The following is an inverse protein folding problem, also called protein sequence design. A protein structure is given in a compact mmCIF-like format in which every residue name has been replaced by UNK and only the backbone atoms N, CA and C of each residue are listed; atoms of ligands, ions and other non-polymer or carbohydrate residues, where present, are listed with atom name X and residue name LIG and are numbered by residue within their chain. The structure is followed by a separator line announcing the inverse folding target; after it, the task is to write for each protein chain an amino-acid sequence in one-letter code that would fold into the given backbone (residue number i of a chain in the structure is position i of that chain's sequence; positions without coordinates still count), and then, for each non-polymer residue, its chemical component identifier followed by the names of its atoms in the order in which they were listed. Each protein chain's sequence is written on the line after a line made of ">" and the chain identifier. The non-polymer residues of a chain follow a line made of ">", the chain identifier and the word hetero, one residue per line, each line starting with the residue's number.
data_IF_309467813918
#
_entry.id   IF_309467813918
#
_cell.length_a   1.000
_cell.length_b   1.000
_cell.length_c   1.000
_cell.angle_alpha   90.00
_cell.angle_beta   90.00
_cell.angle_gamma   90.00
#
_symmetry.space_group_name_H-M   'P 1'
#
loop_
_entity.id
_entity.type
_entity.pdbx_description
1 polymer ?
#
# COMPACT_ATOMS: atom_id res chain seq x y z
N UNK A 1 4.81 14.94 -28.79
CA UNK A 1 5.13 14.34 -27.77
C UNK A 1 4.80 13.05 -27.61
N UNK A 2 5.05 11.84 -27.75
CA UNK A 2 4.54 10.35 -27.77
C UNK A 2 3.27 10.79 -26.53
N UNK A 3 2.76 9.63 -26.38
CA UNK A 3 1.68 9.10 -25.22
C UNK A 3 2.47 8.40 -24.36
N UNK A 4 2.50 8.41 -22.64
CA UNK A 4 3.62 7.84 -22.09
C UNK A 4 2.84 6.17 -22.05
N UNK A 5 3.70 5.08 -21.88
CA UNK A 5 3.38 3.61 -21.83
C UNK A 5 3.15 3.65 -20.38
N UNK A 6 4.03 4.05 -19.64
CA UNK A 6 3.06 4.39 -18.10
C UNK A 6 3.22 5.35 -17.17
N UNK A 7 1.85 5.81 -16.32
CA UNK A 7 1.70 6.40 -15.29
C UNK A 7 2.06 6.18 -14.09
N UNK A 8 3.73 6.40 -13.49
CA UNK A 8 3.91 6.66 -12.10
C UNK A 8 2.87 7.47 -11.28
N UNK A 9 2.63 6.86 -9.95
CA UNK A 9 1.84 7.71 -8.99
C UNK A 9 2.41 7.94 -7.99
N UNK A 10 2.98 9.21 -7.27
CA UNK A 10 3.37 9.23 -5.79
C UNK A 10 2.67 10.37 -5.07
N UNK A 11 1.51 9.92 -4.12
CA UNK A 11 0.90 11.27 -3.28
C UNK A 11 1.95 11.59 -2.19
N UNK A 12 2.45 12.99 -2.28
CA UNK A 12 3.28 13.66 -1.17
C UNK A 12 2.32 14.36 -0.07
N UNK A 13 2.90 14.26 0.90
CA UNK A 13 2.59 15.19 1.92
C UNK A 13 3.57 16.14 2.80
N UNK A 14 3.20 16.19 4.02
CA UNK A 14 4.17 16.88 4.75
C UNK A 14 6.03 16.37 4.86
N UNK A 15 5.51 14.73 5.40
CA UNK A 15 6.95 14.63 4.63
C UNK A 15 7.64 14.56 3.60
N UNK A 16 8.14 16.34 3.42
CA UNK A 16 8.95 16.31 1.68
C UNK A 16 10.32 15.43 1.52
N UNK A 17 11.27 15.21 2.20
CA UNK A 17 12.33 14.24 2.57
C UNK A 17 12.00 12.53 1.47
N UNK A 18 10.61 12.53 2.36
CA UNK A 18 10.28 11.36 1.67
C UNK A 18 9.77 11.12 0.32
N UNK A 19 8.37 12.18 0.33
CA UNK A 19 8.43 12.29 -1.17
C UNK A 19 9.32 12.58 -2.13
N UNK A 20 10.49 13.10 -1.60
CA UNK A 20 11.50 13.60 -2.78
C UNK A 20 12.57 12.67 -3.11
N UNK A 21 12.86 11.59 -1.94
CA UNK A 21 13.21 10.12 -1.92
C UNK A 21 12.57 8.94 -3.17
N UNK A 22 11.22 9.36 -2.65
CA UNK A 22 10.56 8.37 -3.52
C UNK A 22 10.92 8.75 -4.94
N UNK A 23 10.12 10.31 -5.14
CA UNK A 23 10.45 11.04 -6.45
C UNK A 23 11.27 10.78 -7.58
N UNK A 24 12.45 10.84 -6.34
CA UNK A 24 14.03 10.60 -7.40
C UNK A 24 14.44 9.25 -7.26
N UNK A 25 13.73 8.03 -6.91
CA UNK A 25 13.55 6.76 -7.03
C UNK A 25 13.34 6.38 -8.75
N UNK A 26 11.81 7.49 -8.82
CA UNK A 26 11.11 6.88 -10.42
C UNK A 26 12.09 7.97 -11.14
N UNK A 27 12.45 9.14 -10.90
CA UNK A 27 12.81 9.95 -12.26
C UNK A 27 14.55 9.38 -12.38
N UNK A 28 14.51 8.22 -11.42
CA UNK A 28 16.43 7.99 -12.08
C UNK A 28 16.04 6.30 -12.65
N UNK A 29 15.00 5.98 -13.11
CA UNK A 29 14.57 4.82 -13.53
C UNK A 29 14.90 4.74 -15.68
N UNK A 30 15.46 3.77 -15.64
CA UNK A 30 15.82 3.53 -16.81
C UNK A 30 14.57 3.58 -17.95
N UNK A 31 14.31 4.35 -19.31
CA UNK A 31 13.10 4.85 -19.52
C UNK A 31 12.36 5.40 -19.11
N UNK A 32 12.57 6.42 -18.12
CA UNK A 32 11.82 7.23 -17.41
C UNK A 32 11.20 8.41 -19.06
N UNK A 33 11.69 8.78 -20.16
CA UNK A 33 11.09 9.46 -20.47
C UNK A 33 9.78 8.90 -21.22
N UNK A 34 9.92 7.38 -21.37
CA UNK A 34 8.48 7.02 -22.10
C UNK A 34 7.11 6.77 -20.98
N UNK A 35 7.84 7.45 -19.96
CA UNK A 35 6.57 7.55 -18.60
C UNK A 35 6.26 8.75 -17.91
N UNK A 36 5.23 9.35 -17.40
CA UNK A 36 4.64 10.05 -17.04
C UNK A 36 4.73 9.76 -15.50
N UNK A 37 5.08 11.04 -14.27
CA UNK A 37 5.04 11.10 -13.02
C UNK A 37 4.21 11.78 -12.80
N UNK A 38 3.17 11.40 -12.03
CA UNK A 38 2.06 12.31 -11.18
C UNK A 38 2.78 12.49 -10.58
N UNK A 39 2.66 13.57 -9.55
CA UNK A 39 3.15 13.88 -8.18
C UNK A 39 1.97 14.64 -7.50
N UNK A 40 1.08 13.91 -6.80
CA UNK A 40 -0.26 14.44 -6.03
C UNK A 40 0.31 14.79 -4.32
N UNK A 41 -0.09 16.76 -4.54
CA UNK A 41 1.20 17.30 -3.40
C UNK A 41 -0.70 17.69 -2.78
N UNK A 42 -0.26 17.45 -1.89
CA UNK A 42 -1.23 17.68 -0.49
C UNK A 42 -0.89 17.96 0.74
N UNK A 43 0.27 18.77 0.62
CA UNK A 43 1.29 19.72 2.17
C UNK A 43 0.48 20.74 2.14
N UNK A 44 0.73 20.88 3.66
CA UNK A 44 -0.58 22.26 3.73
C UNK A 44 0.66 23.35 3.15
N UNK A 45 1.64 23.25 3.17
CA UNK A 45 2.56 24.17 2.29
C UNK A 45 3.10 23.65 1.53
N UNK A 46 2.43 23.73 0.13
CA UNK A 46 3.49 22.98 -0.63
C UNK A 46 4.16 23.81 -1.76
N UNK A 47 5.81 23.11 -1.29
CA UNK A 47 6.75 23.38 -1.96
C UNK A 47 7.21 22.65 -2.98
N UNK A 48 8.45 22.81 -4.05
CA UNK A 48 8.52 22.27 -5.11
C UNK A 48 9.45 20.94 -4.54
N UNK A 49 9.32 19.81 -4.73
CA UNK A 49 10.42 18.79 -4.35
C UNK A 49 11.68 18.74 -4.99
N UNK A 50 12.76 18.58 -4.52
CA UNK A 50 13.89 18.03 -5.01
C UNK A 50 13.90 16.99 -6.75
N UNK A 51 13.85 17.54 -7.79
CA UNK A 51 13.54 16.34 -9.09
C UNK A 51 11.96 16.66 -9.77
N UNK A 52 11.45 17.29 -9.28
CA UNK A 52 10.03 17.59 -9.78
C UNK A 52 10.49 18.84 -11.17
N UNK A 53 11.10 19.35 -11.40
CA UNK A 53 11.82 20.14 -12.54
C UNK A 53 11.72 18.64 -13.22
N UNK A 54 11.98 17.68 -13.41
CA UNK A 54 11.78 16.69 -14.49
C UNK A 54 10.95 16.70 -15.69
N UNK A 55 11.46 16.67 -16.74
CA UNK A 55 10.41 16.44 -18.23
C UNK A 55 9.47 15.62 -17.87
N UNK A 56 9.58 14.70 -17.24
CA UNK A 56 8.20 13.33 -17.10
C UNK A 56 7.56 13.67 -15.55
N UNK A 57 7.68 14.84 -14.86
CA UNK A 57 7.02 14.94 -13.82
C UNK A 57 5.77 16.12 -14.10
N UNK A 58 4.88 15.61 -13.79
CA UNK A 58 3.59 16.36 -13.70
C UNK A 58 3.06 16.95 -11.87
N UNK A 59 3.12 17.96 -11.57
CA UNK A 59 2.60 17.93 -10.35
C UNK A 59 1.25 18.10 -10.22
N UNK A 60 0.35 17.72 -9.29
CA UNK A 60 -0.78 18.44 -9.38
C UNK A 60 -1.27 18.59 -7.68
N UNK A 61 -1.30 19.91 -7.75
CA UNK A 61 -1.47 20.07 -6.15
C UNK A 61 -3.41 20.04 -5.89
N UNK A 62 -3.50 19.24 -4.59
CA UNK A 62 -5.10 19.22 -4.39
C UNK A 62 -4.83 19.79 -2.74
N UNK A 63 -5.87 19.67 -1.94
CA UNK A 63 -6.15 20.87 -0.52
C UNK A 63 -5.97 19.34 0.11
N UNK A 64 -5.36 20.24 1.50
CA UNK A 64 -4.66 18.96 2.38
C UNK A 64 -5.44 18.11 3.11
N UNK A 65 -7.05 18.26 2.94
CA UNK A 65 -7.84 17.50 3.52
C UNK A 65 -8.53 16.61 2.28
N UNK A 66 -7.88 16.65 1.48
CA UNK A 66 -7.97 15.43 0.46
C UNK A 66 -7.82 14.13 0.92
N UNK A 67 -8.50 12.95 0.81
CA UNK A 67 -7.98 11.74 1.35
C UNK A 67 -7.09 11.11 1.02
N UNK A 68 -6.48 10.38 1.06
CA UNK A 68 -5.11 9.30 0.14
C UNK A 68 -5.89 8.30 -0.71
N UNK A 69 -7.07 8.37 -0.71
CA UNK A 69 -7.50 7.47 -1.50
C UNK A 69 -8.69 8.55 -3.00
N UNK A 70 -9.21 9.61 -2.68
CA UNK A 70 -9.13 10.44 -3.50
C UNK A 70 -8.23 11.19 -4.28
N UNK A 71 -6.74 11.40 -3.70
CA UNK A 71 -5.49 12.05 -4.34
C UNK A 71 -5.12 10.58 -5.17
N UNK A 72 -5.30 9.35 -4.92
CA UNK A 72 -4.80 8.53 -5.98
C UNK A 72 -5.82 8.19 -7.27
N UNK A 73 -7.26 8.48 -6.92
CA UNK A 73 -8.23 8.34 -8.06
C UNK A 73 -8.02 10.01 -8.87
N UNK A 74 -7.54 11.07 -8.36
CA UNK A 74 -7.38 12.27 -9.15
C UNK A 74 -6.31 11.76 -9.94
N UNK A 75 -4.88 11.41 -9.52
CA UNK A 75 -4.20 10.70 -10.37
C UNK A 75 -4.55 9.75 -11.32
N UNK A 76 -5.65 8.82 -11.38
CA UNK A 76 -5.88 7.43 -12.14
C UNK A 76 -6.25 8.29 -13.62
N UNK A 77 -7.63 9.16 -13.27
CA UNK A 77 -8.31 10.44 -13.93
C UNK A 77 -7.39 10.77 -14.85
N UNK A 78 -6.07 11.59 -14.11
CA UNK A 78 -5.39 12.78 -14.95
C UNK A 78 -4.38 11.98 -16.04
N UNK A 79 -4.05 10.25 -15.55
CA UNK A 79 -3.23 9.67 -15.89
C UNK A 79 -3.61 9.71 -17.44
N UNK A 80 -2.65 9.25 -18.71
CA UNK A 80 -2.53 9.30 -19.98
C UNK A 80 -2.33 7.95 -20.62
N UNK A 81 -1.50 7.38 -19.61
CA UNK A 81 -1.12 6.02 -20.01
C UNK A 81 -2.52 4.82 -19.97
N UNK A 82 -2.22 3.63 -20.22
CA UNK A 82 -2.83 2.09 -20.23
C UNK A 82 -3.01 1.96 -19.14
N UNK A 83 -1.19 2.03 -18.25
CA UNK A 83 -1.16 1.41 -16.90
C UNK A 83 -0.76 2.70 -16.10
N UNK A 84 -1.36 2.39 -14.40
CA UNK A 84 -0.71 3.15 -13.64
C UNK A 84 -0.36 2.58 -12.64
N UNK A 85 0.82 2.80 -12.20
CA UNK A 85 1.56 2.22 -11.12
C UNK A 85 1.66 3.34 -10.11
N UNK A 86 0.88 3.14 -8.75
CA UNK A 86 1.62 3.79 -7.70
C UNK A 86 2.42 3.26 -6.55
N UNK A 87 3.34 4.02 -6.07
CA UNK A 87 4.79 4.35 -4.89
C UNK A 87 4.32 4.80 -4.24
N UNK A 88 4.45 4.81 -2.77
CA UNK A 88 4.11 5.34 -1.63
C UNK A 88 5.35 6.59 -1.26
N UNK A 89 5.36 7.35 -0.88
CA UNK A 89 6.09 8.31 -0.77
C UNK A 89 7.09 7.95 0.50
N UNK A 90 6.72 7.11 1.45
CA UNK A 90 8.29 6.27 1.91
C UNK A 90 8.42 4.99 1.41
N UNK A 91 8.59 5.13 -0.16
CA UNK A 91 9.13 3.18 -0.61
C UNK A 91 10.14 3.76 -1.47
N UNK A 92 11.25 3.44 -2.32
CA UNK A 92 12.08 2.97 -3.28
C UNK A 92 11.65 2.49 -3.94
N UNK A 93 11.64 2.45 -5.72
CA UNK A 93 11.93 1.88 -6.99
C UNK A 93 12.89 1.53 -6.72
N UNK A 94 13.51 0.05 -6.71
CA UNK A 94 14.55 -0.09 -7.33
C UNK A 94 14.69 -0.19 -9.12
N UNK A 95 16.05 -0.03 -9.55
CA UNK A 95 16.08 -0.26 -10.93
C UNK A 95 15.35 -0.85 -11.59
N UNK A 96 14.87 -0.74 -12.80
CA UNK A 96 13.98 -1.61 -13.58
C UNK A 96 12.49 -1.73 -13.10
N UNK A 97 12.42 -1.24 -12.30
CA UNK A 97 10.81 -1.39 -11.43
C UNK A 97 9.48 -0.79 -12.37
N UNK A 98 9.78 0.28 -13.04
CA UNK A 98 8.40 0.37 -14.32
C UNK A 98 8.62 -0.64 -15.31
N UNK A 99 9.54 -0.82 -15.75
CA UNK A 99 10.34 -1.57 -17.13
C UNK A 99 9.79 -3.29 -16.83
N UNK A 100 10.07 -3.36 -15.42
CA UNK A 100 9.01 -5.06 -15.22
C UNK A 100 7.70 -4.71 -15.16
N UNK A 101 7.08 -4.00 -14.42
CA UNK A 101 5.55 -3.77 -14.27
C UNK A 101 5.07 -3.40 -15.64
N UNK A 102 5.61 -2.91 -16.48
CA UNK A 102 5.06 -2.73 -18.12
C UNK A 102 4.98 -4.39 -18.52
N UNK A 103 6.55 -4.29 -18.90
CA UNK A 103 6.52 -6.10 -19.52
C UNK A 103 5.72 -7.01 -18.72
N UNK A 104 4.91 -7.07 -17.66
CA UNK A 104 4.25 -7.77 -16.86
C UNK A 104 2.66 -7.67 -17.63
N UNK A 105 2.69 -6.34 -17.40
CA UNK A 105 1.14 -5.76 -17.86
C UNK A 105 0.83 -6.30 -19.44
N UNK A 106 1.95 -6.11 -20.60
CA UNK A 106 1.86 -6.72 -21.82
C UNK A 106 1.95 -8.11 -21.60
N UNK A 107 2.39 -8.81 -21.35
CA UNK A 107 2.62 -10.82 -21.07
C UNK A 107 1.65 -11.18 -21.10
N UNK A 108 0.46 -9.97 -20.33
CA UNK A 108 -0.60 -11.06 -19.85
C UNK A 108 -1.74 -10.15 -19.85
N UNK A 109 -3.47 -10.57 -19.60
CA UNK A 109 -4.34 -10.29 -19.05
C UNK A 109 -3.88 -9.62 -17.63
N UNK A 110 -3.63 -9.34 -17.19
CA UNK A 110 -3.44 -8.62 -15.62
C UNK A 110 -4.22 -6.94 -15.48
N UNK A 111 -5.08 -7.02 -14.73
CA UNK A 111 -6.05 -5.74 -14.43
C UNK A 111 -4.85 -5.03 -13.52
N UNK A 112 -3.93 -5.84 -12.14
CA UNK A 112 -2.73 -5.37 -11.65
C UNK A 112 -1.87 -6.30 -11.74
N UNK A 113 -0.59 -5.51 -11.34
CA UNK A 113 0.73 -6.56 -11.32
C UNK A 113 1.22 -5.16 -10.05
N UNK A 114 1.43 -6.67 -9.14
CA UNK A 114 2.79 -6.44 -7.84
C UNK A 114 3.89 -6.76 -7.77
N UNK A 115 5.03 -5.98 -7.06
CA UNK A 115 6.43 -6.05 -7.19
C UNK A 115 6.62 -7.13 -6.06
N UNK A 116 8.16 -7.23 -5.73
CA UNK A 116 8.74 -8.20 -5.08
C UNK A 116 8.98 -6.58 -4.12
N UNK A 117 8.93 -7.14 -2.31
CA UNK A 117 9.07 -6.19 -1.59
C UNK A 117 10.43 -6.68 -0.66
N UNK A 118 11.21 -5.48 -0.54
CA UNK A 118 12.15 -5.51 0.10
C UNK A 118 12.38 -4.23 1.69
N UNK A 119 12.71 -4.83 2.95
CA UNK A 119 12.96 -3.49 3.47
C UNK A 119 14.07 -2.66 3.50
N UNK A 120 13.16 -1.30 3.39
CA UNK A 120 13.99 0.10 3.20
C UNK A 120 14.58 0.53 4.55
N UNK A 121 14.39 -0.45 6.04
CA UNK A 121 14.83 0.07 6.94
C UNK A 121 16.41 -0.54 7.52
N UNK A 122 17.14 -0.40 8.02
CA UNK A 122 18.03 -1.15 8.16
C UNK A 122 17.64 -2.42 9.48
N UNK A 123 18.66 -3.09 9.67
CA UNK A 123 18.94 -4.40 9.50
C UNK A 123 18.14 -5.50 10.57
N UNK A 124 17.81 -4.74 11.91
CA UNK A 124 16.88 -5.47 12.61
C UNK A 124 16.12 -4.48 13.40
N UNK A 125 14.89 -4.87 13.76
CA UNK A 125 13.79 -3.88 14.51
C UNK A 125 12.45 -4.65 14.60
N UNK A 126 11.68 -3.50 14.95
CA UNK A 126 10.03 -3.78 14.99
C UNK A 126 9.85 -3.72 13.19
N UNK A 127 10.50 -3.05 13.25
CA UNK A 127 9.98 -2.72 11.03
C UNK A 127 10.58 -3.35 10.33
N UNK A 128 10.88 -4.47 10.85
CA UNK A 128 11.00 -6.00 10.26
C UNK A 128 9.90 -6.63 10.21
N UNK A 129 10.07 -6.98 11.47
CA UNK A 129 8.72 -7.43 12.43
C UNK A 129 7.07 -7.15 11.61
N UNK A 130 7.10 -5.73 11.16
CA UNK A 130 6.32 -4.70 10.61
C UNK A 130 6.00 -5.87 9.23
N UNK A 131 6.94 -5.84 8.62
CA UNK A 131 7.59 -5.91 7.14
C UNK A 131 7.03 -7.55 7.02
N UNK A 132 7.42 -8.35 7.79
CA UNK A 132 6.94 -9.97 8.09
C UNK A 132 5.49 -9.77 7.92
N UNK A 133 4.64 -9.14 8.90
CA UNK A 133 3.38 -9.29 9.62
C UNK A 133 3.03 -8.58 8.32
N UNK A 134 2.89 -7.40 7.70
CA UNK A 134 2.38 -7.17 6.40
C UNK A 134 2.94 -7.51 5.02
N UNK A 135 3.44 -8.20 4.46
CA UNK A 135 4.50 -8.55 3.22
C UNK A 135 4.94 -9.68 3.16
N UNK A 136 5.19 -10.85 3.97
CA UNK A 136 5.66 -11.94 3.96
C UNK A 136 5.30 -12.70 2.98
N UNK A 137 4.05 -12.12 2.18
CA UNK A 137 3.94 -12.82 0.81
C UNK A 137 4.55 -12.67 -0.66
N UNK A 138 5.41 -11.53 -0.14
CA UNK A 138 5.72 -10.48 -0.88
C UNK A 138 7.46 -10.09 -0.60
N UNK A 139 7.58 -10.34 0.43
CA UNK A 139 9.23 -10.33 1.01
C UNK A 139 10.28 -10.81 -0.07
N UNK A 140 11.15 -10.54 -0.39
CA UNK A 140 12.26 -10.89 -1.29
C UNK A 140 12.82 -12.10 -0.70
N UNK A 141 13.40 -13.07 -0.92
CA UNK A 141 12.78 -13.27 -2.64
C UNK A 141 11.44 -14.03 -2.56
N UNK A 142 10.42 -13.50 -3.99
CA UNK A 142 9.29 -14.04 -4.07
C UNK A 142 9.30 -14.31 -5.56
N UNK A 143 8.56 -15.56 -5.81
CA UNK A 143 8.55 -16.12 -7.23
C UNK A 143 7.59 -15.09 -8.34
N UNK A 144 7.66 -14.93 -9.74
CA UNK A 144 6.61 -14.49 -10.19
C UNK A 144 5.14 -15.24 -10.55
N UNK A 145 4.03 -15.05 -10.58
CA UNK A 145 3.01 -15.30 -10.78
C UNK A 145 2.02 -15.16 -10.38
N UNK A 146 0.44 -15.48 -11.08
CA UNK A 146 -0.82 -15.31 -10.64
C UNK A 146 -1.15 -15.57 -9.17
N UNK A 147 -1.73 -14.42 -8.65
CA UNK A 147 -2.01 -14.01 -7.24
C UNK A 147 -3.49 -13.66 -6.94
N UNK A 148 -3.93 -13.96 -5.73
CA UNK A 148 -5.05 -13.08 -5.48
C UNK A 148 -4.99 -11.72 -4.61
N UNK A 149 -4.03 -11.38 -4.37
CA UNK A 149 -3.64 -10.79 -3.35
C UNK A 149 -2.08 -9.76 -3.65
N UNK A 150 -1.55 -8.43 -3.84
CA UNK A 150 -0.40 -7.87 -4.18
C UNK A 150 -0.05 -7.38 -3.18
N UNK A 151 0.81 -6.54 -3.29
CA UNK A 151 1.34 -5.41 -2.22
C UNK A 151 0.77 -4.22 -2.44
N UNK A 152 -0.49 -3.79 -1.87
CA UNK A 152 -1.54 -2.48 -1.67
C UNK A 152 -1.39 -1.55 -2.88
N UNK A 153 -1.42 -0.46 -1.95
CA UNK A 153 -0.46 0.89 -2.51
C UNK A 153 0.67 0.68 -3.01
N UNK A 154 1.63 -0.06 -3.69
CA UNK A 154 2.76 -0.25 -4.55
C UNK A 154 2.63 -1.07 -5.40
N UNK A 155 1.06 -1.02 -6.28
CA UNK A 155 1.20 -2.62 -7.04
C UNK A 155 0.29 -1.22 -8.27
N UNK A 156 0.75 -1.75 -9.53
CA UNK A 156 0.26 -1.34 -10.62
C UNK A 156 -1.01 -1.50 -11.75
N UNK A 157 -1.84 -1.00 -12.03
CA UNK A 157 -3.21 -1.27 -12.65
C UNK A 157 -3.47 -1.07 -14.03
N UNK A 158 -4.38 -1.74 -14.37
CA UNK A 158 -4.45 -1.25 -16.08
C UNK A 158 -5.77 0.11 -15.33
N UNK A 159 -5.76 0.85 -16.34
CA UNK A 159 -6.45 2.50 -16.29
C UNK A 159 -7.94 2.09 -16.70
N UNK A 160 -8.35 1.27 -17.50
CA UNK A 160 -9.57 0.93 -17.67
C UNK A 160 -10.38 0.30 -16.94
N UNK A 161 -9.78 -0.76 -16.23
CA UNK A 161 -10.53 -1.62 -15.19
C UNK A 161 -10.71 -0.51 -13.69
N UNK A 162 -9.75 0.40 -13.49
CA UNK A 162 -9.84 1.27 -12.79
C UNK A 162 -11.18 1.99 -12.55
N UNK A 163 -11.19 2.74 -14.22
CA UNK A 163 -12.45 3.58 -14.26
C UNK A 163 -13.61 2.98 -14.44
N UNK A 164 -13.76 1.31 -14.67
CA UNK A 164 -14.79 0.71 -14.93
C UNK A 164 -15.66 0.91 -13.39
N UNK A 165 -14.86 0.74 -12.48
CA UNK A 165 -15.59 0.88 -11.25
C UNK A 165 -16.43 2.48 -10.72
N UNK A 166 -16.01 3.66 -11.81
CA UNK A 166 -16.56 5.04 -11.66
C UNK A 166 -16.41 5.37 -10.53
N UNK A 167 -18.06 5.86 -9.81
CA UNK A 167 -17.42 6.10 -8.43
C UNK A 167 -16.99 5.88 -6.73
N UNK A 168 -17.65 4.31 -7.13
CA UNK A 168 -17.23 3.12 -6.04
C UNK A 168 -15.61 2.91 -6.07
N UNK A 169 -15.05 3.29 -7.33
CA UNK A 169 -13.24 3.61 -7.44
C UNK A 169 -12.65 3.96 -5.99
N UNK A 170 -13.48 5.36 -5.96
CA UNK A 170 -12.21 6.03 -4.05
C UNK A 170 -12.50 5.23 -2.81
N UNK A 171 -13.64 4.47 -2.73
CA UNK A 171 -13.91 3.60 -1.70
C UNK A 171 -13.43 2.51 -1.63
N UNK A 172 -13.14 1.65 -2.86
CA UNK A 172 -12.39 0.92 -2.71
C UNK A 172 -10.42 1.47 -2.88
N UNK A 173 -10.29 2.27 -3.22
CA UNK A 173 -8.81 2.68 -2.97
C UNK A 173 -8.98 2.86 -1.49
N UNK A 174 -9.72 3.34 -0.69
CA UNK A 174 -9.42 3.52 0.76
C UNK A 174 -8.96 1.59 2.03
N UNK A 175 -8.91 0.94 0.54
CA UNK A 175 -8.83 -0.68 1.51
C UNK A 175 -8.50 -1.46 0.57
N UNK A 176 -7.25 -1.70 0.24
CA UNK A 176 -6.68 -2.38 -0.78
C UNK A 176 -6.82 -3.71 -1.10
N UNK A 177 -6.77 -4.26 0.40
CA UNK A 177 -7.08 -5.95 0.46
C UNK A 177 -9.00 -6.30 -0.06
N UNK A 178 -9.69 -5.15 0.32
CA UNK A 178 -11.03 -5.18 -0.20
C UNK A 178 -10.87 -5.32 -1.61
N UNK A 179 -10.10 -4.30 -2.37
CA UNK A 179 -10.15 -3.47 -3.76
C UNK A 179 -9.86 -5.11 -4.55
N UNK A 180 -8.23 -5.43 -4.03
CA UNK A 180 -8.24 -7.07 -4.30
C UNK A 180 -8.71 -8.28 -4.70
N UNK A 181 -10.07 -8.55 -3.52
CA UNK A 181 -11.12 -9.45 -3.14
C UNK A 181 -12.43 -9.07 -4.36
N UNK A 182 -12.46 -7.78 -4.38
CA UNK A 182 -13.48 -7.09 -5.51
C UNK A 182 -12.94 -7.52 -7.01
N UNK A 183 -11.73 -7.04 -7.10
CA UNK A 183 -11.46 -7.56 -8.37
C UNK A 183 -11.28 -8.91 -8.91
N UNK A 184 -10.95 -9.33 -8.41
CA UNK A 184 -11.00 -11.31 -8.48
C UNK A 184 -12.29 -11.93 -8.25
N UNK A 185 -12.90 -11.28 -7.52
CA UNK A 185 -14.53 -11.85 -7.47
C UNK A 185 -15.57 -11.28 -8.67
N UNK A 186 -14.64 -9.72 -9.42
CA UNK A 186 -15.42 -9.41 -11.09
C UNK A 186 -14.74 -10.29 -11.72
N UNK A 187 -13.80 -11.29 -11.66
CA UNK A 187 -13.45 -12.15 -12.47
C UNK A 187 -11.94 -11.69 -13.42
N UNK A 188 -11.12 -10.55 -12.50
CA UNK A 188 -10.17 -9.76 -12.59
C UNK A 188 -8.74 -10.74 -12.01
N UNK A 189 -8.00 -11.10 -13.08
CA UNK A 189 -6.56 -11.50 -12.67
C UNK A 189 -5.68 -10.70 -12.32
N UNK A 190 -4.44 -10.78 -11.30
CA UNK A 190 -3.76 -10.09 -10.62
C UNK A 190 -2.34 -10.79 -11.00
N UNK A 191 -1.24 -10.42 -11.10
CA UNK A 191 0.21 -10.63 -11.26
C UNK A 191 1.10 -10.27 -10.12
N UNK A 192 2.15 -11.24 -9.92
CA UNK A 192 2.97 -11.03 -8.80
C UNK A 192 4.62 -10.91 -10.09
N UNK A 193 4.90 -9.89 -10.39
CA UNK A 193 6.46 -9.77 -11.10
C UNK A 193 7.20 -9.77 -10.14
N UNK A 194 8.35 -10.51 -10.04
CA UNK A 194 9.65 -10.63 -9.32
C UNK A 194 10.79 -9.73 -8.98
N UNK A 195 10.91 -9.17 -10.77
CA UNK A 195 11.71 -8.44 -11.17
C UNK A 195 11.30 -6.55 -11.05
N UNK A 196 9.87 -6.38 -11.08
CA UNK A 196 9.76 -5.30 -10.35
C UNK A 196 9.63 -5.07 -9.12
N UNK A 197 10.61 -4.31 -8.10
CA UNK A 197 11.47 -4.04 -7.02
C UNK A 197 11.14 -3.24 -6.01
N UNK A 198 10.84 -3.02 -4.66
CA UNK A 198 11.01 -1.54 -4.32
C UNK A 198 11.03 -1.95 -2.80
N UNK A 199 11.42 -1.26 -2.18
CA UNK A 199 11.79 -1.18 -0.25
C UNK A 199 10.57 -0.18 0.17
N UNK A 200 10.12 -0.70 0.55
CA UNK A 200 9.27 -0.25 2.01
C UNK A 200 9.84 0.17 2.98
N UNK A 201 9.63 1.51 3.57
CA UNK A 201 9.92 1.93 4.70
C UNK A 201 8.64 1.74 6.10
N UNK A 202 9.06 0.86 7.15
CA UNK A 202 8.00 0.76 7.94
C UNK A 202 7.98 1.19 9.06
N UNK A 203 7.47 1.18 9.68
CA UNK A 203 7.57 2.11 10.74
C UNK A 203 8.34 1.33 12.19
N UNK A 204 9.27 2.37 12.82
CA UNK A 204 10.02 2.47 13.92
C UNK A 204 9.55 2.27 15.19
N UNK A 205 7.97 2.49 15.50
CA UNK A 205 7.82 2.52 17.10
C UNK A 205 6.67 1.78 17.24
N UNK A 206 6.44 1.17 18.67
CA UNK A 206 5.57 0.02 18.57
C UNK A 206 4.11 1.17 18.67
N UNK A 207 3.97 2.15 19.11
CA UNK A 207 2.64 2.89 19.39
C UNK A 207 2.40 3.50 18.27
N UNK A 208 3.31 3.92 17.46
CA UNK A 208 2.85 4.68 16.30
C UNK A 208 2.44 3.40 15.25
N UNK A 209 2.84 2.37 15.12
CA UNK A 209 2.34 1.12 14.65
C UNK A 209 0.50 0.85 15.42
N UNK A 210 0.27 0.70 16.71
CA UNK A 210 -0.70 0.53 16.80
C UNK A 210 -1.82 1.79 16.42
N UNK A 211 -1.72 2.89 16.42
CA UNK A 211 -2.27 4.11 16.16
C UNK A 211 -2.43 3.96 14.94
N UNK A 212 -1.95 3.72 13.97
CA UNK A 212 -2.34 3.76 12.46
C UNK A 212 -2.83 2.63 12.21
N UNK A 213 -2.85 1.43 12.69
CA UNK A 213 -2.96 -0.11 12.82
C UNK A 213 -4.99 -0.03 13.24
N UNK A 214 -5.21 1.16 14.47
CA UNK A 214 -6.45 1.12 14.79
C UNK A 214 -7.31 1.99 13.81
N UNK A 215 -6.68 2.94 13.44
CA UNK A 215 -7.56 3.93 12.69
C UNK A 215 -7.67 3.41 11.06
N UNK A 216 -6.72 2.75 10.61
CA UNK A 216 -6.82 1.91 9.54
C UNK A 216 -8.08 0.94 9.36
N UNK A 217 -8.25 0.08 10.46
CA UNK A 217 -9.21 -0.81 11.07
C UNK A 217 -10.24 -0.73 11.47
N UNK A 218 -10.47 0.57 11.43
CA UNK A 218 -11.84 1.25 11.81
C UNK A 218 -12.24 1.46 10.48
N UNK A 219 -11.88 1.96 9.40
CA UNK A 219 -11.93 2.17 8.53
C UNK A 219 -12.52 0.94 7.65
N UNK A 220 -11.42 -0.21 7.57
CA UNK A 220 -11.28 -1.24 6.97
C UNK A 220 -12.43 -2.27 7.08
N UNK A 221 -13.15 -1.94 8.66
CA UNK A 221 -14.35 -3.14 9.04
C UNK A 221 -14.82 -2.99 8.07
N UNK A 222 -15.46 -1.71 8.27
CA UNK A 222 -16.38 -1.27 7.65
C UNK A 222 -17.03 -1.86 6.26
N UNK A 223 -15.74 -1.42 5.53
CA UNK A 223 -15.64 -1.37 4.03
C UNK A 223 -15.70 -2.94 4.03
N UNK A 224 -14.98 -3.66 4.40
CA UNK A 224 -15.02 -5.09 4.51
C UNK A 224 -16.56 -5.56 4.52
N UNK A 225 -16.75 -5.24 5.44
CA UNK A 225 -18.39 -5.84 6.12
C UNK A 225 -19.28 -4.94 4.81
N UNK A 226 -19.33 -4.33 4.22
CA UNK A 226 -20.12 -3.73 3.26
C UNK A 226 -19.76 -4.91 1.79
N UNK A 227 -18.55 -4.60 1.46
CA UNK A 227 -18.22 -5.36 0.32
C UNK A 227 -18.72 -6.84 0.32
N UNK A 228 -18.61 -7.29 1.31
CA UNK A 228 -18.52 -8.89 1.62
C UNK A 228 -20.93 -9.16 2.06
N UNK A 229 -20.89 -7.80 2.13
CA UNK A 229 -22.77 -7.80 2.72
C UNK A 229 -23.20 -8.58 3.78
N UNK A 230 -21.92 -8.32 5.10
CA UNK A 230 -22.28 -9.00 6.21
C UNK A 230 -23.69 -8.86 6.97
N UNK A 231 -24.06 -10.00 7.27
CA UNK A 231 -24.87 -9.69 8.49
C UNK A 231 -25.03 -8.79 9.65
N UNK A 232 -25.62 -8.53 10.28
CA UNK A 232 -25.74 -7.81 11.64
C UNK A 232 -25.40 -9.19 12.55
N UNK A 233 -25.50 -10.39 12.59
CA UNK A 233 -24.87 -11.55 13.48
C UNK A 233 -23.58 -11.34 13.31
N UNK A 234 -23.02 -11.81 11.80
CA UNK A 234 -21.77 -11.53 11.70
C UNK A 234 -20.97 -10.45 12.17
N UNK A 235 -21.27 -9.10 12.19
CA UNK A 235 -20.64 -7.92 12.47
C UNK A 235 -20.75 -8.21 14.01
N UNK A 236 -21.68 -8.29 14.89
CA UNK A 236 -21.81 -8.56 16.08
C UNK A 236 -20.79 -9.48 16.72
N UNK A 237 -20.71 -10.81 16.07
CA UNK A 237 -19.62 -11.67 15.97
C UNK A 237 -18.09 -11.28 16.08
N UNK A 238 -17.78 -10.52 15.43
CA UNK A 238 -16.64 -10.42 14.71
C UNK A 238 -16.10 -9.19 15.95
N UNK A 239 -16.98 -8.30 16.69
CA UNK A 239 -17.08 -6.73 17.55
C UNK A 239 -16.98 -7.91 19.21
N UNK A 240 -17.68 -9.40 19.17
CA UNK A 240 -17.40 -9.55 20.81
C UNK A 240 -16.00 -11.00 20.54
N UNK A 241 -15.81 -11.17 19.34
CA UNK A 241 -14.20 -11.82 19.62
C UNK A 241 -13.05 -11.00 18.92
N UNK A 242 -13.48 -9.60 19.40
CA UNK A 242 -11.97 -8.68 19.50
C UNK A 242 -11.06 -9.17 20.28
N UNK A 243 -11.24 -9.26 21.34
CA UNK A 243 -10.18 -10.10 22.56
C UNK A 243 -9.33 -11.50 22.15
N UNK A 244 -9.83 -12.67 21.05
CA UNK A 244 -9.65 -13.54 20.55
C UNK A 244 -8.62 -12.94 18.98
N UNK A 245 -9.17 -12.32 18.66
CA UNK A 245 -8.62 -11.77 16.97
C UNK A 245 -6.70 -11.82 16.60
N UNK A 246 -6.40 -10.94 17.72
CA UNK A 246 -4.59 -10.89 17.65
C UNK A 246 -4.06 -12.70 17.75
N UNK A 247 -4.92 -13.49 18.54
CA UNK A 247 -4.24 -15.11 18.83
C UNK A 247 -4.73 -15.93 17.51
N UNK A 248 -5.77 -15.30 17.01
CA UNK A 248 -6.11 -16.10 15.64
C UNK A 248 -5.65 -16.06 14.28
N UNK A 249 -4.59 -14.48 14.50
CA UNK A 249 -4.03 -13.61 13.54
C UNK A 249 -2.71 -14.18 13.52
N UNK A 250 -2.17 -14.47 14.97
CA UNK A 250 -1.00 -14.88 14.58
C UNK A 250 -0.63 -16.39 15.06
N UNK A 251 -1.92 -17.12 14.98
CA UNK A 251 -1.86 -18.81 14.84
C UNK A 251 -1.80 -18.82 13.42
N UNK A 252 -2.85 -17.80 12.64
CA UNK A 252 -2.79 -17.69 11.21
C UNK A 252 -1.42 -17.88 10.30
N UNK A 253 -0.72 -16.59 10.81
CA UNK A 253 0.60 -16.36 10.59
C UNK A 253 1.77 -17.15 10.35
N UNK A 254 1.64 -17.93 11.59
CA UNK A 254 2.63 -18.82 11.99
C UNK A 254 2.58 -19.78 11.00
N UNK A 255 1.13 -20.34 10.59
CA UNK A 255 0.80 -21.53 9.38
C UNK A 255 1.16 -20.95 8.54
N UNK A 256 1.07 -19.84 7.94
CA UNK A 256 1.26 -19.34 6.42
C UNK A 256 2.96 -19.31 6.60
N UNK A 257 3.29 -18.83 7.63
CA UNK A 257 4.79 -18.61 7.44
C UNK A 257 5.53 -19.69 7.36
N UNK A 258 5.06 -21.28 8.20
CA UNK A 258 5.42 -22.53 8.69
C UNK A 258 5.77 -22.86 6.69
N UNK A 259 4.24 -22.86 6.13
CA UNK A 259 3.78 -23.38 4.95
C UNK A 259 4.69 -23.00 3.70
N UNK A 260 4.93 -21.11 3.67
CA UNK A 260 5.13 -21.08 2.45
C UNK A 260 6.73 -20.27 2.83
N UNK A 261 7.17 -19.97 3.75
CA UNK A 261 8.33 -19.03 4.58
C UNK A 261 9.07 -19.54 5.96
N UNK A 262 9.07 -20.32 5.80
CA UNK A 262 9.73 -21.40 6.71
C UNK A 262 11.33 -20.71 7.42
N UNK A 263 11.83 -19.74 6.95
CA UNK A 263 12.64 -18.86 7.30
C UNK A 263 12.23 -17.68 7.96
N UNK A 264 11.23 -17.36 7.85
CA UNK A 264 10.31 -15.99 8.89
C UNK A 264 10.04 -16.30 10.53
N UNK A 265 9.30 -17.57 10.21
CA UNK A 265 8.92 -18.33 11.29
C UNK A 265 9.33 -17.94 12.60
N UNK A 266 10.75 -18.13 12.56
CA UNK A 266 11.67 -17.91 13.72
C UNK A 266 11.39 -16.22 14.46
N UNK A 267 11.27 -15.43 13.09
CA UNK A 267 11.64 -13.91 13.74
C UNK A 267 10.36 -13.33 13.97
N UNK A 268 9.08 -14.12 13.44
CA UNK A 268 7.93 -13.87 13.95
C UNK A 268 7.50 -14.41 14.99
N UNK A 269 7.99 -15.23 16.39
CA UNK A 269 7.43 -16.16 17.23
C UNK A 269 8.42 -15.38 18.41
N UNK A 270 9.57 -14.90 17.58
CA UNK A 270 9.95 -13.92 18.88
C UNK A 270 9.47 -12.66 19.01
N UNK A 271 8.71 -12.04 17.87
CA UNK A 271 8.05 -10.80 17.69
C UNK A 271 6.55 -10.75 18.21
N UNK A 272 6.08 -12.28 18.60
CA UNK A 272 4.89 -12.40 19.35
C UNK A 272 4.20 -11.38 20.69
N UNK A 273 5.15 -10.90 20.96
CA UNK A 273 4.24 -9.69 22.23
C UNK A 273 3.86 -8.26 21.27
N UNK A 274 4.66 -8.41 20.37
CA UNK A 274 4.71 -7.12 19.49
C UNK A 274 3.69 -7.06 18.30
N UNK A 275 3.40 -8.11 17.94
CA UNK A 275 2.16 -8.43 16.95
C UNK A 275 0.96 -8.49 17.81
N UNK A 276 1.05 -9.40 18.96
CA UNK A 276 -0.35 -9.17 19.91
C UNK A 276 -0.73 -7.48 20.21
N UNK A 277 0.03 -7.30 20.49
CA UNK A 277 0.00 -5.59 20.66
C UNK A 277 -0.37 -4.84 19.36
N UNK A 278 0.41 -4.65 18.56
CA UNK A 278 -0.24 -4.56 17.32
C UNK A 278 -1.92 -4.83 16.69
N UNK A 279 -1.86 -6.21 16.87
CA UNK A 279 -3.42 -6.63 16.76
C UNK A 279 -4.22 -6.70 17.37
N UNK A 280 -4.33 -6.25 18.45
CA UNK A 280 -4.99 -5.88 19.67
C UNK A 280 -5.93 -4.76 19.06
N UNK A 281 -4.59 -3.23 18.54
CA UNK A 281 -5.06 -2.17 18.59
C UNK A 281 -5.70 -1.86 16.98
N UNK A 282 -5.38 -3.44 16.05
CA UNK A 282 -6.19 -3.61 14.52
C UNK A 282 -7.75 -3.91 14.73
N UNK A 283 -7.85 -4.98 16.14
CA UNK A 283 -8.56 -5.29 16.26
C UNK A 283 -9.76 -4.62 16.92
N UNK A 284 -9.35 -3.84 17.86
CA UNK A 284 -9.89 -2.79 18.50
C UNK A 284 -10.36 -1.89 17.40
N UNK A 285 -9.87 -1.26 16.52
CA UNK A 285 -10.65 -0.53 15.43
C UNK A 285 -11.24 -0.89 14.77
N UNK A 286 -11.26 -2.18 13.99
CA UNK A 286 -12.58 -2.70 13.52
C UNK A 286 -13.58 -3.14 14.27
N UNK A 287 -13.56 -3.09 15.73
CA UNK A 287 -14.62 -3.20 16.52
C UNK A 287 -15.47 -2.49 16.66
N UNK A 288 -14.65 -1.07 16.88
CA UNK A 288 -15.22 0.11 16.86
C UNK A 288 -15.96 1.00 15.79
N UNK A 289 -15.69 0.15 14.13
CA UNK A 289 -15.86 0.65 13.10
C UNK A 289 -17.18 -0.05 12.95
N UNK A 290 -17.02 -1.34 13.23
CA UNK A 290 -18.15 -2.16 13.03
C UNK A 290 -19.56 -1.91 13.95
N UNK A 291 -19.19 -1.03 15.22
CA UNK A 291 -20.23 -0.60 16.09
C UNK A 291 -20.95 0.67 15.61
N UNK A 292 -20.07 1.55 15.43
CA UNK A 292 -20.38 3.46 15.26
C UNK A 292 -19.79 4.00 13.92
N UNK A 293 -19.66 3.17 13.11
CA UNK A 293 -18.74 3.39 11.57
C UNK A 293 -17.59 4.36 11.58
N UNK A 294 -16.88 4.35 10.24
CA UNK A 294 -15.60 4.58 10.55
C UNK A 294 -15.07 5.94 10.76
N UNK A 295 -16.32 7.42 11.25
CA UNK A 295 -16.09 7.94 12.01
C UNK A 295 -15.10 9.04 11.32
N UNK A 296 -14.15 9.44 11.90
CA UNK A 296 -12.42 10.45 11.43
C UNK A 296 -11.95 9.15 11.24
N UNK A 297 -11.93 7.74 10.83
CA UNK A 297 -11.04 6.51 10.52
C UNK A 297 -9.80 7.50 9.59
N UNK A 298 -10.41 7.40 8.31
CA UNK A 298 -9.93 7.56 7.05
C UNK A 298 -8.89 8.78 7.07
N UNK A 299 -9.53 10.23 7.79
CA UNK A 299 -8.57 11.36 7.74
C UNK A 299 -7.69 11.09 8.79
N UNK A 300 -7.89 10.19 9.86
CA UNK A 300 -6.62 10.05 11.10
C UNK A 300 -5.40 8.95 10.37
N UNK A 301 -6.01 8.36 9.61
CA UNK A 301 -5.31 7.32 9.27
C UNK A 301 -4.22 7.78 7.31
N UNK A 302 -5.09 8.82 7.41
CA UNK A 302 -4.40 9.66 6.25
C UNK A 302 -3.41 10.37 6.46
N UNK A 303 -3.86 10.96 7.55
CA UNK A 303 -2.83 11.97 8.14
C UNK A 303 -1.67 11.50 8.96
N UNK A 304 -1.86 9.91 9.11
CA UNK A 304 -0.76 9.33 10.03
C UNK A 304 0.29 8.60 8.60
N UNK A 305 -0.44 8.34 7.83
CA UNK A 305 0.38 7.76 6.94
C UNK A 305 1.91 9.10 6.01
N UNK A 306 1.15 10.05 6.22
CA UNK A 306 1.54 10.66 5.32
C UNK A 306 2.25 12.18 6.70
N UNK A 307 2.33 11.46 7.53
CA UNK A 307 3.46 12.86 8.88
C UNK A 307 4.16 11.59 9.82
N UNK A 308 3.52 10.34 9.88
CA UNK A 308 4.15 9.42 10.81
C UNK A 308 6.03 9.56 10.48
N UNK A 309 6.56 9.27 11.79
CA UNK A 309 8.25 9.08 11.57
C UNK A 309 8.53 8.00 11.07
N UNK A 310 9.08 7.79 9.95
CA UNK A 310 9.84 6.29 9.53
C UNK A 310 11.15 6.61 9.22
N UNK A 311 12.06 5.64 10.19
CA UNK A 311 13.75 5.81 10.21
C UNK A 311 14.19 5.14 9.03
N UNK A 312 15.13 5.98 7.98
CA UNK A 312 15.82 5.42 7.15
C UNK A 312 17.50 4.66 7.50
N UNK A 313 17.72 3.22 6.58
CA UNK A 313 19.45 3.16 7.01
C UNK A 313 20.32 3.99 6.31
N UNK A 314 20.60 5.18 7.40
CA UNK A 314 22.09 5.94 6.90
C UNK A 314 22.73 5.65 6.03
N UNK A 315 23.18 4.28 5.89
CA UNK A 315 24.08 3.70 5.14
C UNK A 315 23.43 3.93 3.20
N UNK A 316 22.40 4.07 3.15
CA UNK A 316 22.09 3.50 1.81
C UNK A 316 21.18 5.52 1.36
N UNK A 317 21.70 6.11 2.04
CA UNK A 317 21.16 7.68 1.88
C UNK A 317 22.25 7.89 0.53
#
# INVERSE_FOLDING_TARGET
>A
MSEPRFSGVVVAGNQRKRAARALASLTAQEGVTEVEIILVDRAEDPADLPGSDHPSVRIVRVAKDTSFAAARVTAVKLARSPYVGFLEEHCRARQGWFRALLRAHESGPWAAVGGEVHHGNGSFGISRLIGIMNYYQWLAPTPSGERTLLPGHNSSFRRDVLLSYGGELETLMRADVAFFQKLVADGHRLYLESDAKFEHLNETRLLSIAKGYFYWHRGYGVERAAVHRWSFAKRAFYVVATPLIPFYFLAKLALRLRAIRPDLLGQALRGTPQILFAQLASASGQAIGLLFGPGDGETRFSDYELNEHRDFDPREA
#
